data_IF_365696835012
#
_entry.id   IF_365696835012
#
_cell.length_a   1.000
_cell.length_b   1.000
_cell.length_c   1.000
_cell.angle_alpha   90.00
_cell.angle_beta   90.00
_cell.angle_gamma   90.00
#
_symmetry.space_group_name_H-M   'P 1'
#
loop_
_entity.id
_entity.type
_entity.pdbx_description
1 polymer ?
#
# COMPACT_ATOMS: atom_id res chain seq x y z
N UNK A 1 5.39 -1.28 2.62
CA UNK A 1 6.92 -1.88 3.09
C UNK A 1 7.23 -1.24 4.87
N UNK A 2 7.80 -2.26 5.08
CA UNK A 2 8.35 -2.25 6.36
C UNK A 2 9.98 -1.14 6.99
N UNK A 3 9.63 0.05 7.57
CA UNK A 3 10.54 1.27 7.26
C UNK A 3 10.51 1.38 8.90
N UNK A 4 11.57 1.25 9.57
CA UNK A 4 12.00 2.00 10.80
C UNK A 4 11.37 0.91 12.10
N UNK A 5 11.17 0.24 12.03
CA UNK A 5 9.91 -1.16 12.35
C UNK A 5 8.47 -0.95 12.55
N UNK A 6 7.66 0.13 11.45
CA UNK A 6 6.63 0.53 11.20
C UNK A 6 6.33 -0.19 9.65
N UNK A 7 5.32 -0.27 9.63
CA UNK A 7 4.46 -0.58 8.46
C UNK A 7 4.13 0.74 7.81
N UNK A 8 4.17 0.80 6.62
CA UNK A 8 3.97 2.29 6.03
C UNK A 8 3.05 2.10 4.61
N UNK A 9 2.31 2.78 3.90
CA UNK A 9 2.23 2.76 3.12
C UNK A 9 2.57 4.00 2.26
N UNK A 10 2.75 3.84 1.35
CA UNK A 10 2.76 4.74 -0.09
C UNK A 10 1.46 5.19 -0.66
N UNK A 11 1.02 5.75 -1.01
CA UNK A 11 -0.23 5.94 -1.55
C UNK A 11 0.05 5.87 -2.91
N UNK A 12 -0.43 5.45 -3.61
CA UNK A 12 -0.46 5.16 -5.37
C UNK A 12 -0.85 6.55 -6.29
N UNK A 13 -0.45 7.19 -6.13
CA UNK A 13 -0.81 8.70 -6.87
C UNK A 13 0.33 9.30 -7.40
N UNK A 14 -0.09 10.34 -8.06
CA UNK A 14 1.19 11.68 -8.42
C UNK A 14 2.10 11.92 -7.56
N UNK A 15 1.30 12.28 -5.85
CA UNK A 15 1.65 12.75 -4.63
C UNK A 15 2.55 10.96 -3.72
N UNK A 16 3.78 11.33 -3.72
CA UNK A 16 4.34 9.96 -2.63
C UNK A 16 4.28 10.25 -1.38
N UNK A 17 2.80 10.18 -1.09
CA UNK A 17 2.32 10.52 0.15
C UNK A 17 2.92 9.08 0.99
N UNK A 18 3.30 8.74 2.33
CA UNK A 18 3.79 7.86 2.87
C UNK A 18 2.93 7.99 4.10
N UNK A 19 2.36 6.88 4.33
CA UNK A 19 1.79 6.98 5.40
C UNK A 19 1.97 5.94 6.25
N UNK A 20 2.01 6.19 7.82
CA UNK A 20 2.07 5.21 8.91
C UNK A 20 0.96 4.39 8.66
N UNK A 21 0.80 3.39 9.41
CA UNK A 21 -0.52 2.45 9.03
C UNK A 21 -0.45 2.07 10.66
N UNK A 22 -1.61 2.49 11.02
CA UNK A 22 -2.73 1.93 12.42
C UNK A 22 -3.52 0.74 11.92
N UNK A 23 -3.45 -0.70 12.11
CA UNK A 23 -4.53 -1.33 12.09
C UNK A 23 -4.36 -2.62 13.25
N UNK A 24 -5.45 -3.15 12.95
CA UNK A 24 -5.66 -4.60 14.13
C UNK A 24 -4.63 -5.73 13.60
N UNK A 25 -4.25 -6.88 14.22
CA UNK A 25 -2.94 -7.34 14.23
C UNK A 25 -3.24 -8.30 13.25
N UNK A 26 -4.38 -8.36 13.19
CA UNK A 26 -5.14 -9.62 11.80
C UNK A 26 -4.44 -8.85 10.88
N UNK A 27 -4.43 -7.52 10.34
CA UNK A 27 -4.21 -6.73 9.07
C UNK A 27 -2.85 -7.15 8.54
N UNK A 28 -1.80 -6.93 10.06
CA UNK A 28 -0.56 -7.20 9.80
C UNK A 28 0.15 -8.38 9.43
N UNK A 29 -1.04 -9.22 9.91
CA UNK A 29 -0.32 -11.04 9.73
C UNK A 29 -0.64 -11.08 7.46
N UNK A 30 -2.32 -10.23 7.40
CA UNK A 30 -1.80 -10.43 6.14
C UNK A 30 -0.93 -9.65 5.39
N UNK A 31 -0.86 -8.46 5.47
CA UNK A 31 0.41 -8.02 5.06
C UNK A 31 1.92 -8.40 4.94
N UNK A 32 1.76 -9.36 6.35
CA UNK A 32 3.14 -10.07 6.01
C UNK A 32 3.11 -11.43 4.91
N UNK A 33 1.69 -12.36 5.31
CA UNK A 33 1.79 -13.39 4.39
C UNK A 33 2.15 -12.72 2.65
N UNK A 34 1.20 -11.77 2.38
CA UNK A 34 1.03 -11.24 1.04
C UNK A 34 2.61 -10.84 0.67
N UNK A 35 3.51 -10.17 1.62
CA UNK A 35 5.06 -9.73 1.52
C UNK A 35 5.69 -11.03 0.71
N UNK A 36 5.83 -11.90 1.36
CA UNK A 36 6.48 -13.70 1.50
C UNK A 36 6.00 -13.96 0.01
N UNK A 37 4.51 -13.77 -0.10
CA UNK A 37 3.82 -14.75 -1.49
C UNK A 37 4.40 -13.92 -2.92
N UNK A 38 4.22 -12.37 -2.75
CA UNK A 38 4.65 -11.78 -4.17
C UNK A 38 5.61 -10.57 -3.70
N UNK A 39 6.52 -9.98 -4.48
CA UNK A 39 7.47 -8.76 -4.11
C UNK A 39 6.45 -7.60 -5.30
N UNK A 40 5.48 -7.78 -5.91
CA UNK A 40 4.64 -6.53 -6.62
C UNK A 40 3.20 -6.93 -6.30
N UNK A 41 3.02 -5.85 -5.17
CA UNK A 41 1.30 -6.36 -5.12
C UNK A 41 1.41 -4.55 -4.57
N UNK A 42 -0.68 -4.51 -4.93
CA UNK A 42 -0.78 -3.36 -4.10
C UNK A 42 -2.27 -3.68 -3.47
N UNK A 43 -2.73 -3.33 -2.68
CA UNK A 43 -3.92 -3.33 -1.82
C UNK A 43 -4.83 -2.09 -1.89
N UNK A 44 -6.15 -2.25 -2.29
CA UNK A 44 -7.46 -1.30 -1.78
C UNK A 44 -7.19 -1.93 -0.21
N UNK A 45 -7.66 -0.38 0.55
CA UNK A 45 -7.93 -0.53 1.84
C UNK A 45 -9.22 0.43 2.40
N UNK A 46 -10.07 0.15 3.53
CA UNK A 46 -10.93 0.88 3.62
C UNK A 46 -9.87 1.57 4.56
N UNK A 47 -10.16 2.80 5.01
CA UNK A 47 -9.21 3.39 6.25
C UNK A 47 -9.96 4.92 6.36
N UNK A 48 -9.31 5.46 7.44
CA UNK A 48 -9.66 6.50 8.02
C UNK A 48 -8.01 7.17 7.53
N UNK A 49 -8.31 8.28 6.74
CA UNK A 49 -7.34 9.15 6.76
C UNK A 49 -7.14 10.15 7.71
N UNK A 50 -5.96 10.30 9.01
CA UNK A 50 -5.46 11.43 9.77
C UNK A 50 -4.58 12.18 9.21
N UNK A 51 -4.53 13.29 8.93
CA UNK A 51 -3.60 13.85 8.21
C UNK A 51 -2.16 14.02 8.99
N UNK A 52 -2.35 14.39 10.26
CA UNK A 52 -0.74 14.52 11.09
C UNK A 52 -1.25 13.76 12.71
N UNK A 53 -0.36 13.09 12.76
CA UNK A 53 0.39 12.87 14.57
C UNK A 53 1.31 12.51 14.11
N UNK A 54 1.79 13.74 15.06
CA UNK A 54 3.51 13.68 15.15
C UNK A 54 4.72 14.01 14.25
N UNK A 55 4.02 14.60 13.35
CA UNK A 55 4.36 15.01 11.80
C UNK A 55 4.19 13.89 11.18
N UNK A 56 3.53 12.79 11.08
CA UNK A 56 3.40 10.88 10.63
C UNK A 56 1.82 11.83 9.96
N UNK A 57 2.02 11.69 8.15
CA UNK A 57 0.16 11.00 7.72
C UNK A 57 -0.12 9.40 8.58
N UNK A 58 -0.80 9.67 9.06
CA UNK A 58 -1.43 8.89 9.37
C UNK A 58 -2.80 7.64 8.78
N UNK A 59 -2.80 6.41 8.29
CA UNK A 59 -3.77 5.47 7.55
C UNK A 59 -4.34 4.47 8.46
N UNK A 60 -5.37 4.78 9.12
CA UNK A 60 -6.05 3.79 10.04
C UNK A 60 -6.90 3.14 9.44
N UNK A 61 -6.68 1.79 9.44
CA UNK A 61 -7.03 0.46 8.35
C UNK A 61 -8.16 -0.34 8.81
N UNK A 62 -8.88 -0.22 8.71
CA UNK A 62 -10.27 -1.46 9.49
C UNK A 62 -10.19 -2.62 8.85
N UNK A 63 -10.09 -2.80 7.26
CA UNK A 63 -10.09 -3.65 6.60
C UNK A 63 -8.90 -3.78 5.27
N UNK A 64 -8.79 -4.82 4.87
CA UNK A 64 -8.47 -5.09 2.87
C UNK A 64 -9.53 -5.52 2.93
N UNK A 65 -9.89 -4.38 1.28
CA UNK A 65 -11.47 -4.49 0.61
C UNK A 65 -10.53 -5.42 -0.60
N UNK A 66 -9.24 -5.27 -1.22
CA UNK A 66 -9.23 -5.85 -2.73
C UNK A 66 -7.39 -5.77 -2.54
N UNK A 67 -7.03 -7.05 -3.03
CA UNK A 67 -5.64 -7.45 -3.38
C UNK A 67 -5.32 -7.68 -5.11
N UNK A 68 -4.46 -7.04 -5.20
CA UNK A 68 -4.07 -6.98 -6.79
C UNK A 68 -2.64 -7.24 -6.91
N UNK A 69 -2.67 -8.77 -7.23
CA UNK A 69 -0.85 -9.36 -7.34
C UNK A 69 -0.41 -9.12 -8.58
N UNK A 70 0.97 -9.23 -8.91
CA UNK A 70 1.56 -8.91 -10.24
C UNK A 70 1.08 -7.88 -11.06
N UNK A 71 0.25 -6.66 -10.24
CA UNK A 71 -0.03 -5.69 -10.93
C UNK A 71 0.68 -4.46 -10.38
N UNK A 72 1.41 -3.46 -10.87
CA UNK A 72 1.53 -2.04 -10.44
C UNK A 72 0.32 -1.13 -10.88
N UNK A 73 0.17 -0.66 -9.39
CA UNK A 73 -0.24 0.78 -9.62
C UNK A 73 0.09 2.17 -9.68
N UNK A 74 1.30 2.14 -10.38
CA UNK A 74 1.71 3.09 -10.71
C UNK A 74 1.21 3.64 -12.23
N UNK A 75 0.41 4.45 -12.74
CA UNK A 75 -0.14 4.36 -14.09
C UNK A 75 0.81 4.72 -14.97
N UNK A 76 2.31 5.06 -14.97
CA UNK A 76 3.53 4.66 -15.66
C UNK A 76 3.93 3.57 -16.28
N UNK A 77 3.90 2.80 -14.90
CA UNK A 77 4.78 1.40 -15.26
C UNK A 77 3.43 0.87 -16.31
N UNK A 78 2.12 0.74 -15.72
CA UNK A 78 0.76 0.11 -16.40
C UNK A 78 0.62 0.50 -17.72
N UNK A 79 1.32 1.84 -18.57
CA UNK A 79 1.36 2.13 -19.77
C UNK A 79 2.32 1.32 -20.17
N UNK A 80 3.13 1.53 -19.88
CA UNK A 80 4.60 0.41 -20.09
C UNK A 80 4.71 -0.72 -20.50
N UNK A 81 2.93 -1.71 -19.59
CA UNK A 81 2.77 -2.82 -20.13
C UNK A 81 1.91 -2.86 -21.27
N UNK A 82 1.40 -1.78 -21.78
CA UNK A 82 0.76 -1.32 -22.42
C UNK A 82 1.57 -1.49 -24.33
N UNK A 83 2.84 -0.73 -24.11
CA UNK A 83 3.21 -0.24 -24.76
C UNK A 83 4.29 -1.68 -25.72
N UNK A 84 4.33 -2.14 -24.91
CA UNK A 84 5.22 -3.47 -24.62
C UNK A 84 4.70 -4.67 -26.14
N UNK A 85 3.45 -4.48 -26.42
CA UNK A 85 2.46 -5.16 -26.91
C UNK A 85 1.87 -4.64 -28.38
N UNK A 86 3.63 -5.21 -28.99
CA UNK A 86 3.64 -5.10 -30.57
C UNK A 86 4.08 -6.45 -30.70
#
# INVERSE_FOLDING_TARGET
>A
MFKNNDWHFVRCSITQDDYLIEAPQEIFTQFKELQQQQKNYWVSVLAEVNEQQNGNLILKIEKIDEVHLGETCHLLEALKNFENRE
#
